data_IF_490557885513
#
_entry.id   IF_490557885513
#
_cell.length_a   1.000
_cell.length_b   1.000
_cell.length_c   1.000
_cell.angle_alpha   90.00
_cell.angle_beta   90.00
_cell.angle_gamma   90.00
#
_symmetry.space_group_name_H-M   'P 1'
#
loop_
_entity.id
_entity.type
_entity.pdbx_description
1 polymer ?
#
# COMPACT_ATOMS: atom_id res chain seq x y z
N UNK A 1 22.36 65.96 -30.97
CA UNK A 1 22.24 63.91 -31.03
C UNK A 1 22.33 63.20 -29.52
N UNK A 2 20.67 63.29 -28.96
CA UNK A 2 20.36 62.92 -28.10
C UNK A 2 20.29 61.48 -27.90
N UNK A 3 21.73 61.21 -27.48
CA UNK A 3 21.77 59.27 -27.25
C UNK A 3 21.00 58.91 -25.84
N UNK A 4 19.89 58.20 -26.52
CA UNK A 4 19.03 56.95 -25.48
C UNK A 4 19.54 56.25 -25.02
N UNK A 5 20.11 56.35 -23.92
CA UNK A 5 20.45 54.60 -23.37
C UNK A 5 19.16 53.69 -22.59
N UNK A 6 19.44 52.99 -23.38
CA UNK A 6 17.86 52.06 -23.23
C UNK A 6 18.14 51.05 -22.04
N UNK A 7 17.89 50.73 -20.75
CA UNK A 7 17.86 50.43 -19.65
C UNK A 7 16.85 48.83 -19.88
N UNK A 8 17.41 47.70 -20.12
CA UNK A 8 17.00 46.33 -20.34
C UNK A 8 16.89 46.00 -18.38
N UNK A 9 15.66 46.22 -17.90
CA UNK A 9 15.58 45.52 -16.60
C UNK A 9 15.24 44.05 -16.88
N UNK A 10 16.76 43.20 -16.56
CA UNK A 10 16.20 41.55 -16.05
C UNK A 10 15.48 41.53 -14.79
N UNK A 11 14.62 41.40 -14.79
CA UNK A 11 13.49 40.69 -13.85
C UNK A 11 14.01 39.36 -13.87
N UNK A 12 14.91 38.74 -13.31
CA UNK A 12 14.80 37.44 -12.80
C UNK A 12 13.84 36.92 -11.89
N UNK A 13 12.86 36.04 -12.05
CA UNK A 13 11.60 35.47 -11.69
C UNK A 13 12.35 34.48 -10.94
N UNK A 14 13.12 34.11 -9.65
CA UNK A 14 13.01 33.49 -9.12
C UNK A 14 11.77 32.36 -8.38
N UNK A 15 11.35 31.12 -9.36
CA UNK A 15 10.72 30.25 -8.60
C UNK A 15 10.83 29.05 -7.82
N UNK A 16 11.02 29.10 -6.41
CA UNK A 16 10.82 28.60 -5.44
C UNK A 16 10.10 27.34 -5.66
N UNK A 17 10.43 26.66 -6.30
CA UNK A 17 9.51 25.21 -6.03
C UNK A 17 10.12 24.78 -4.45
N UNK A 18 9.12 24.59 -4.05
CA UNK A 18 8.88 23.85 -2.34
C UNK A 18 8.87 22.26 -2.91
N UNK A 19 10.52 21.57 -2.52
CA UNK A 19 10.22 20.60 -2.10
C UNK A 19 9.89 19.90 -1.02
N UNK A 20 7.98 19.40 -1.57
CA UNK A 20 7.60 18.65 -0.41
C UNK A 20 8.25 17.07 -0.43
N UNK A 21 8.78 17.18 0.78
CA UNK A 21 9.43 15.28 1.36
C UNK A 21 7.73 15.17 1.36
N UNK A 22 7.12 14.39 0.58
CA UNK A 22 5.82 13.42 0.33
C UNK A 22 6.02 12.10 0.82
N UNK A 23 6.27 11.13 1.92
CA UNK A 23 6.51 10.36 2.75
C UNK A 23 5.34 10.02 2.25
N UNK A 24 5.17 9.61 1.02
CA UNK A 24 3.84 9.18 0.89
C UNK A 24 3.50 7.70 0.76
N UNK A 25 2.40 7.25 1.77
CA UNK A 25 1.56 6.08 2.21
C UNK A 25 1.35 5.41 0.71
N UNK A 26 1.51 4.86 -0.39
CA UNK A 26 1.74 4.73 -1.37
C UNK A 26 -0.53 3.90 -1.37
N UNK A 27 -1.46 5.07 -2.00
CA UNK A 27 -2.56 5.22 -2.08
C UNK A 27 -3.01 4.55 -3.27
N UNK A 28 -3.11 3.46 -3.28
CA UNK A 28 -3.80 3.02 -4.82
C UNK A 28 -5.39 3.24 -5.10
N UNK A 29 -5.95 4.44 -5.78
CA UNK A 29 -6.96 4.78 -6.17
C UNK A 29 -7.16 3.82 -7.11
N UNK A 30 -8.46 2.81 -7.55
CA UNK A 30 -9.12 2.30 -8.28
C UNK A 30 -10.06 3.38 -8.91
N UNK A 31 -10.24 3.33 -10.19
CA UNK A 31 -10.90 3.92 -11.18
C UNK A 31 -12.43 4.42 -11.27
N UNK A 32 -13.10 3.66 -10.22
CA UNK A 32 -14.41 3.49 -9.58
C UNK A 32 -14.49 3.65 -8.11
N UNK A 33 -13.56 4.48 -7.57
CA UNK A 33 -14.19 4.88 -6.30
C UNK A 33 -13.58 3.97 -4.80
N UNK A 34 -13.22 2.52 -5.30
CA UNK A 34 -12.23 1.89 -3.88
C UNK A 34 -11.17 2.28 -4.29
N UNK A 35 -10.96 2.56 -2.78
CA UNK A 35 -9.46 3.01 -2.43
C UNK A 35 -8.88 1.48 -0.96
N UNK A 36 -7.28 1.34 -1.53
CA UNK A 36 -6.88 0.71 -0.61
C UNK A 36 -5.74 1.10 0.13
N UNK A 37 -5.77 0.80 0.93
CA UNK A 37 -3.80 0.92 1.40
C UNK A 37 -3.53 -0.28 2.59
N UNK A 38 -2.34 -0.58 2.91
CA UNK A 38 -1.94 -1.80 3.64
C UNK A 38 -0.64 -1.45 4.65
N UNK A 39 -0.54 -1.49 5.59
CA UNK A 39 0.00 -1.35 6.66
C UNK A 39 1.78 -1.71 6.25
N UNK A 40 2.67 -1.35 6.91
CA UNK A 40 4.28 -1.30 6.12
C UNK A 40 4.64 -2.64 7.23
N UNK A 41 3.43 -3.16 8.46
CA UNK A 41 4.27 -4.00 9.26
C UNK A 41 3.02 -4.77 8.99
N UNK A 42 3.28 -6.46 8.79
CA UNK A 42 2.20 -7.60 9.11
C UNK A 42 3.21 -8.17 10.61
N UNK A 43 2.24 -8.99 11.14
CA UNK A 43 2.45 -9.64 12.46
C UNK A 43 2.34 -11.21 12.50
N UNK A 44 3.35 -12.09 12.56
CA UNK A 44 3.76 -13.34 11.96
C UNK A 44 3.31 -14.02 13.35
N UNK A 45 2.40 -14.86 13.92
CA UNK A 45 2.64 -15.88 15.34
C UNK A 45 3.08 -16.79 14.63
N UNK A 46 4.35 -17.79 14.97
CA UNK A 46 4.94 -18.65 14.98
C UNK A 46 4.55 -19.95 15.21
N UNK A 47 3.41 -19.87 16.64
CA UNK A 47 2.89 -20.70 17.03
C UNK A 47 1.67 -21.37 16.60
N UNK A 48 0.74 -20.07 15.85
CA UNK A 48 -0.20 -20.54 14.84
C UNK A 48 -0.16 -20.86 13.22
N UNK A 49 1.51 -20.50 13.18
CA UNK A 49 1.54 -20.31 11.51
C UNK A 49 0.64 -19.21 11.03
N UNK A 50 0.08 -18.15 11.32
CA UNK A 50 -0.49 -16.92 11.45
C UNK A 50 0.38 -15.81 10.96
N UNK A 51 0.21 -15.01 9.88
CA UNK A 51 0.45 -13.60 9.53
C UNK A 51 -1.04 -12.88 9.42
N UNK A 52 -0.92 -11.90 9.77
CA UNK A 52 -1.84 -10.79 10.47
C UNK A 52 -1.54 -9.75 9.41
N UNK A 53 -2.28 -9.03 8.59
CA UNK A 53 -2.45 -8.14 7.56
C UNK A 53 -3.51 -7.24 7.55
N UNK A 54 -3.25 -6.03 7.98
CA UNK A 54 -3.92 -4.71 7.84
C UNK A 54 -4.00 -4.15 6.74
N UNK A 55 -5.37 -3.76 6.44
CA UNK A 55 -5.42 -2.97 5.43
C UNK A 55 -6.77 -1.77 5.61
N UNK A 56 -6.93 -0.57 5.23
CA UNK A 56 -7.41 0.23 5.32
C UNK A 56 -8.33 0.64 4.09
N UNK A 57 -9.37 0.00 3.88
CA UNK A 57 -10.16 0.29 2.77
C UNK A 57 -11.48 1.26 2.64
N UNK A 58 -11.39 1.70 1.04
CA UNK A 58 -12.82 2.35 1.39
C UNK A 58 -13.55 2.03 0.32
N UNK A 59 -14.83 1.91 0.31
CA UNK A 59 -15.63 1.43 -1.20
C UNK A 59 -17.29 1.79 -0.49
N UNK A 60 -17.96 1.72 -1.65
CA UNK A 60 -19.08 1.87 -1.47
C UNK A 60 -20.15 0.34 -2.62
N UNK A 61 -21.16 0.28 -1.93
CA UNK A 61 -22.41 -0.26 -2.10
C UNK A 61 -22.82 -1.30 -1.84
N UNK A 62 -22.29 -1.63 -0.64
CA UNK A 62 -22.60 -2.99 0.38
C UNK A 62 -21.26 -3.88 0.77
N UNK A 63 -21.18 -4.86 0.60
CA UNK A 63 -19.84 -5.89 0.76
C UNK A 63 -19.00 -6.14 0.12
N UNK A 64 -17.76 -6.19 -0.37
CA UNK A 64 -16.81 -6.63 -0.68
C UNK A 64 -15.52 -7.39 -0.38
N UNK A 65 -14.70 -7.87 -0.65
CA UNK A 65 -14.09 -9.33 -1.13
C UNK A 65 -12.45 -8.33 -0.93
N UNK A 66 -11.62 -8.45 0.17
CA UNK A 66 -10.12 -8.81 0.11
C UNK A 66 -9.61 -10.03 -0.24
N UNK A 67 -8.36 -9.95 -1.26
CA UNK A 67 -7.55 -10.70 -1.28
C UNK A 67 -6.18 -10.75 -1.10
N UNK A 68 -4.96 -10.91 0.02
CA UNK A 68 -4.06 -10.87 0.20
C UNK A 68 -3.10 -11.74 0.10
N UNK A 69 -1.88 -11.83 -0.66
CA UNK A 69 -1.18 -12.55 -0.99
C UNK A 69 0.40 -12.13 -0.41
N UNK A 70 1.26 -12.69 0.19
CA UNK A 70 1.93 -12.33 0.81
C UNK A 70 3.29 -12.68 -0.08
N UNK A 71 4.45 -12.93 -0.24
CA UNK A 71 5.94 -13.73 -0.67
C UNK A 71 7.33 -12.92 0.11
N UNK A 72 7.74 -13.98 1.13
CA UNK A 72 8.66 -13.83 0.99
C UNK A 72 9.86 -14.01 0.75
N UNK A 73 11.07 -13.49 0.08
CA UNK A 73 12.28 -14.35 -0.29
C UNK A 73 13.22 -14.71 0.56
N UNK A 74 13.64 -15.81 0.94
CA UNK A 74 14.83 -16.33 1.40
C UNK A 74 16.36 -16.27 0.92
N UNK A 75 16.54 -14.99 0.43
CA UNK A 75 17.75 -15.14 0.08
C UNK A 75 19.37 -15.76 0.61
N UNK A 76 19.34 -15.52 2.04
CA UNK A 76 20.41 -15.80 2.44
C UNK A 76 20.36 -17.72 3.58
N UNK A 77 19.16 -18.02 3.33
CA UNK A 77 19.31 -19.18 3.66
C UNK A 77 18.89 -20.73 2.64
N UNK A 78 18.89 -20.45 1.36
CA UNK A 78 18.69 -21.47 0.34
C UNK A 78 17.47 -22.15 0.66
N UNK A 79 16.66 -21.69 1.24
CA UNK A 79 15.18 -22.10 1.35
C UNK A 79 14.20 -21.52 0.60
N UNK A 80 13.52 -22.02 -0.60
CA UNK A 80 12.19 -21.73 -1.19
C UNK A 80 11.65 -20.33 -0.45
N UNK A 81 11.61 -19.45 -1.36
CA UNK A 81 10.71 -18.40 -1.28
C UNK A 81 8.92 -18.94 -0.28
N UNK A 82 8.82 -18.37 0.88
CA UNK A 82 7.60 -18.40 1.41
C UNK A 82 6.48 -17.75 0.65
N UNK A 83 5.47 -18.39 0.06
CA UNK A 83 4.05 -17.22 -0.23
C UNK A 83 2.95 -18.04 0.44
N UNK A 84 1.85 -16.85 0.77
CA UNK A 84 0.52 -17.42 1.32
C UNK A 84 -0.13 -16.15 1.15
N UNK A 85 -1.22 -17.00 1.13
CA UNK A 85 -2.76 -16.08 0.68
C UNK A 85 -3.78 -16.10 1.70
N UNK A 86 -4.19 -15.38 1.43
CA UNK A 86 -5.46 -14.79 2.74
C UNK A 86 -6.61 -14.38 2.38
N UNK A 87 -7.76 -13.78 2.35
CA UNK A 87 -8.80 -13.50 2.25
C UNK A 87 -10.18 -12.65 3.21
N UNK A 88 -10.54 -11.64 3.31
CA UNK A 88 -11.33 -11.33 4.25
C UNK A 88 -12.51 -11.25 2.87
N UNK A 89 -13.56 -11.81 3.33
CA UNK A 89 -14.96 -11.69 2.60
C UNK A 89 -16.35 -10.75 2.57
N UNK A 90 -15.91 -9.95 3.79
CA UNK A 90 -17.02 -8.73 4.83
C UNK A 90 -16.16 -7.78 4.57
N UNK A 91 -15.62 -7.08 3.53
CA UNK A 91 -15.36 -5.84 3.62
C UNK A 91 -16.72 -5.11 3.27
N UNK A 92 -16.91 -4.25 4.78
CA UNK A 92 -17.97 -2.98 4.60
C UNK A 92 -17.48 -1.28 3.64
N UNK A 93 -18.74 -1.94 2.37
CA UNK A 93 -18.54 -0.38 1.31
C UNK A 93 -19.63 0.56 1.73
N UNK A 94 -19.53 1.55 3.09
CA UNK A 94 -20.65 1.94 3.37
C UNK A 94 -19.73 3.44 3.08
N UNK A 95 -18.89 3.75 2.41
CA UNK A 95 -17.87 4.92 1.25
C UNK A 95 -17.51 5.47 2.66
N UNK A 96 -16.83 5.00 4.13
CA UNK A 96 -16.22 5.31 5.21
C UNK A 96 -15.12 4.25 4.68
N UNK A 97 -13.62 4.70 5.51
CA UNK A 97 -12.61 3.98 5.22
C UNK A 97 -12.41 2.91 6.51
N UNK A 98 -12.56 1.78 6.67
CA UNK A 98 -12.72 0.41 7.39
C UNK A 98 -10.91 0.08 7.31
N UNK A 99 -10.57 -0.56 8.63
CA UNK A 99 -9.43 -1.18 8.92
C UNK A 99 -9.87 -3.11 8.92
N UNK A 100 -9.73 -2.97 7.81
CA UNK A 100 -9.55 -5.10 7.48
C UNK A 100 -8.52 -5.77 7.73
N UNK A 101 -8.74 -6.87 8.47
CA UNK A 101 -7.55 -7.70 9.35
C UNK A 101 -8.04 -8.66 7.71
N UNK A 102 -6.55 -9.10 7.24
CA UNK A 102 -6.23 -10.56 6.56
C UNK A 102 -5.89 -11.64 7.31
N UNK A 103 -6.48 -12.55 7.38
CA UNK A 103 -5.30 -13.54 8.19
C UNK A 103 -4.99 -14.69 7.03
N UNK A 104 -3.88 -14.61 7.01
CA UNK A 104 -2.72 -15.58 5.56
C UNK A 104 -2.23 -16.86 7.19
N UNK A 105 -3.02 -17.94 6.70
CA UNK A 105 -2.49 -19.26 7.53
C UNK A 105 -1.67 -20.72 6.85
N UNK A 106 -0.88 -21.49 7.30
CA UNK A 106 -0.27 -22.06 7.02
C UNK A 106 0.79 -22.18 6.77
N UNK A 107 1.78 -20.96 6.18
CA UNK A 107 2.72 -20.50 5.76
C UNK A 107 3.59 -19.93 6.58
N UNK A 108 4.84 -20.41 6.78
CA UNK A 108 6.04 -19.41 7.97
C UNK A 108 6.81 -18.49 7.17
N UNK A 109 6.66 -17.33 8.24
CA UNK A 109 7.82 -16.49 7.39
C UNK A 109 8.54 -16.28 8.62
N UNK A 110 9.83 -15.24 7.81
CA UNK A 110 11.33 -14.87 8.95
C UNK A 110 10.44 -13.60 9.22
N UNK A 111 11.24 -12.65 10.36
CA UNK A 111 11.21 -11.40 10.69
C UNK A 111 12.23 -10.94 9.44
N UNK A 112 11.28 -9.90 8.90
CA UNK A 112 12.22 -9.03 7.34
C UNK A 112 11.10 -8.85 6.60
N UNK A 113 11.87 -8.79 5.34
CA UNK A 113 11.60 -8.21 4.29
C UNK A 113 10.53 -8.57 3.50
N UNK A 114 9.11 -8.39 3.29
CA UNK A 114 7.59 -9.27 2.16
C UNK A 114 7.48 -8.38 1.39
N UNK A 115 6.78 -9.19 0.43
CA UNK A 115 6.26 -8.08 -0.94
C UNK A 115 4.69 -8.78 -0.68
N UNK A 116 3.57 -7.84 -0.66
CA UNK A 116 2.46 -7.95 -0.34
C UNK A 116 1.77 -7.70 -1.91
N UNK A 117 0.86 -8.19 -2.36
CA UNK A 117 -0.08 -7.83 -3.44
C UNK A 117 -1.39 -8.12 -2.56
N UNK A 118 -2.40 -6.84 -2.98
CA UNK A 118 -3.54 -6.82 -2.06
C UNK A 118 -4.35 -6.76 -3.23
N UNK A 119 -5.71 -7.03 -3.47
CA UNK A 119 -6.98 -7.01 -4.24
C UNK A 119 -8.04 -6.61 -3.78
N UNK A 120 -8.73 -5.75 -4.16
CA UNK A 120 -10.02 -5.61 -3.33
C UNK A 120 -10.95 -5.63 -4.65
N UNK A 121 -12.33 -7.00 -3.95
CA UNK A 121 -13.28 -6.31 -5.34
C UNK A 121 -14.57 -5.91 -4.22
N UNK A 122 -14.89 -4.62 -4.88
CA UNK A 122 -16.00 -4.27 -4.23
C UNK A 122 -17.12 -3.60 -5.33
N UNK A 123 -18.62 -3.42 -4.91
CA UNK A 123 -19.39 -3.06 -5.71
C UNK A 123 -18.85 -1.64 -6.71
N UNK A 124 -18.13 -0.87 -5.91
CA UNK A 124 -18.14 0.49 -6.32
C UNK A 124 -16.61 0.45 -7.24
N UNK A 125 -16.53 -1.24 -7.73
CA UNK A 125 -15.18 -1.36 -8.47
C UNK A 125 -13.84 -2.36 -7.74
N UNK A 126 -12.96 -2.45 -8.64
CA UNK A 126 -11.90 -3.23 -7.89
C UNK A 126 -11.06 -1.88 -7.37
N UNK A 127 -9.67 -2.52 -6.64
CA UNK A 127 -8.49 -2.18 -6.42
C UNK A 127 -7.52 -2.85 -5.88
N UNK A 128 -6.30 -2.23 -6.66
CA UNK A 128 -5.08 -3.03 -6.48
C UNK A 128 -4.26 -2.51 -6.01
N UNK A 129 -3.05 -2.77 -5.00
CA UNK A 129 -2.03 -2.61 -4.71
C UNK A 129 -0.54 -3.63 -4.32
N UNK A 130 0.45 -2.92 -4.89
CA UNK A 130 1.91 -3.70 -4.30
C UNK A 130 2.80 -3.23 -3.56
N UNK A 131 3.25 -3.60 -2.05
CA UNK A 131 3.81 -3.28 -1.75
C UNK A 131 4.96 -3.85 -1.11
N UNK A 132 6.24 -3.36 -0.36
CA UNK A 132 7.25 -4.19 0.20
C UNK A 132 6.57 -3.71 2.05
N UNK A 133 6.47 -4.49 2.69
CA UNK A 133 6.30 -4.44 4.12
C UNK A 133 7.45 -5.39 4.84
N UNK A 134 7.30 -5.20 6.62
CA UNK A 134 7.85 -5.95 7.54
C UNK A 134 7.23 -6.97 7.99
N UNK A 135 7.72 -8.23 8.00
CA UNK A 135 7.09 -8.79 9.14
C UNK A 135 7.42 -8.75 10.54
N UNK A 136 7.16 -8.57 11.22
CA UNK A 136 7.43 -9.08 12.62
C UNK A 136 6.77 -10.43 13.40
N UNK A 137 7.61 -11.33 14.09
CA UNK A 137 7.45 -12.17 14.68
C UNK A 137 7.05 -12.00 16.00
N UNK A 138 6.08 -12.16 16.55
CA UNK A 138 5.96 -12.48 18.03
C UNK A 138 5.69 -13.46 18.93
#
# INVERSE_FOLDING_TARGET
MKRIRLLILLSVLAVALPVGLLSGAAKATGSSGTSVSISQTADFNAFGTQLDVNLLVRCTGGIGLANVTVNQPHPETGFPATTGDGFNPDVVCDGRTHSVGVTILGAVYDPGRAYAIVDVTAPSGPAHIEKWITVKVN
#
